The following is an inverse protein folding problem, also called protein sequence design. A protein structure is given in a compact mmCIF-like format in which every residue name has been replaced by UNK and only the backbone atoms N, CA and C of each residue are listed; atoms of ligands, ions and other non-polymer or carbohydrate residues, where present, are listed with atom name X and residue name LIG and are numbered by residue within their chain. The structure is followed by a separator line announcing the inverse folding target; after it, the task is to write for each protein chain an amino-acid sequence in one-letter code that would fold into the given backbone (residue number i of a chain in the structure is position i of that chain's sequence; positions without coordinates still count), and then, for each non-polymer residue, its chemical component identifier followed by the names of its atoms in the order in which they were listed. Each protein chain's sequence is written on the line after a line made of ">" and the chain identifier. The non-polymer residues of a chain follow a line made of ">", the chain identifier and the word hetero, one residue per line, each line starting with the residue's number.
data_IF_875511739413
#
_entry.id   IF_875511739413
#
_cell.length_a   1.000
_cell.length_b   1.000
_cell.length_c   1.000
_cell.angle_alpha   90.00
_cell.angle_beta   90.00
_cell.angle_gamma   90.00
#
_symmetry.space_group_name_H-M   'P 1'
#
loop_
_entity.id
_entity.type
_entity.pdbx_description
1 polymer ?
#
# COMPACT_ATOMS: atom_id res chain seq x y z
N UNK A 1 -29.56 39.64 1.42
CA UNK A 1 -30.37 38.00 1.73
C UNK A 1 -29.74 37.91 2.76
N UNK A 2 -30.46 37.95 4.46
CA UNK A 2 -29.69 37.51 5.63
C UNK A 2 -30.06 35.95 5.52
N UNK A 3 -28.41 35.52 6.42
CA UNK A 3 -28.14 34.23 6.71
C UNK A 3 -29.41 34.08 7.91
N UNK A 4 -30.22 33.03 7.88
CA UNK A 4 -30.57 32.39 9.03
C UNK A 4 -29.41 31.26 9.68
N UNK A 5 -29.01 31.82 10.62
CA UNK A 5 -27.77 30.49 11.34
C UNK A 5 -28.58 29.77 12.44
N UNK A 6 -28.77 28.37 12.22
CA UNK A 6 -29.64 28.07 13.35
C UNK A 6 -28.30 27.44 14.51
N UNK A 7 -28.76 27.61 15.55
CA UNK A 7 -28.12 27.10 16.89
C UNK A 7 -28.91 25.86 17.16
N UNK A 8 -28.36 25.04 17.62
CA UNK A 8 -29.20 24.24 18.41
C UNK A 8 -28.11 24.71 19.92
N UNK A 9 -29.20 25.17 20.92
CA UNK A 9 -28.66 25.58 22.21
C UNK A 9 -29.66 23.87 23.18
N UNK A 10 -27.77 23.53 23.57
CA UNK A 10 -28.28 22.02 24.36
C UNK A 10 -27.66 22.62 26.30
N UNK A 11 -28.96 22.59 27.15
CA UNK A 11 -28.15 23.04 28.46
C UNK A 11 -27.65 21.79 29.27
N UNK A 12 -26.10 22.28 29.26
CA UNK A 12 -24.87 21.52 29.22
C UNK A 12 -25.24 21.18 30.86
N UNK A 13 -25.31 20.48 31.93
CA UNK A 13 -25.50 21.00 33.45
C UNK A 13 -23.19 20.75 33.62
N UNK A 14 -23.34 22.08 34.17
CA UNK A 14 -21.93 22.51 34.38
C UNK A 14 -21.63 21.97 35.83
N UNK A 15 -21.40 20.48 36.42
CA UNK A 15 -20.75 19.93 37.55
C UNK A 15 -19.54 20.87 38.30
N UNK A 16 -20.27 21.64 38.68
CA UNK A 16 -19.03 22.61 39.79
C UNK A 16 -19.97 22.95 40.36
N UNK A 17 -19.61 22.64 41.51
CA UNK A 17 -19.87 22.98 43.13
C UNK A 17 -21.05 23.33 43.69
N UNK A 18 -22.11 22.54 43.61
CA UNK A 18 -23.42 22.27 44.62
C UNK A 18 -23.89 20.93 45.23
N UNK A 19 -23.48 20.28 46.38
CA UNK A 19 -23.41 18.84 46.66
C UNK A 19 -25.09 18.90 46.65
N UNK A 20 -26.09 19.18 45.32
CA UNK A 20 -27.48 18.91 45.51
C UNK A 20 -28.06 18.71 44.26
N UNK A 21 -26.83 18.19 43.23
CA UNK A 21 -27.55 17.71 41.99
C UNK A 21 -27.54 16.23 41.89
N UNK A 22 -28.34 15.52 41.97
CA UNK A 22 -28.49 14.33 41.53
C UNK A 22 -28.82 14.06 40.03
N UNK A 23 -27.98 12.98 40.03
CA UNK A 23 -27.83 12.68 38.75
C UNK A 23 -29.70 12.65 38.01
N UNK A 24 -29.80 13.60 36.69
CA UNK A 24 -30.66 13.82 36.27
C UNK A 24 -31.60 14.89 36.41
N UNK A 25 -31.30 15.40 37.35
CA UNK A 25 -31.92 17.30 37.17
C UNK A 25 -31.68 17.82 36.66
N UNK A 26 -32.48 18.30 35.95
CA UNK A 26 -32.62 19.60 34.69
C UNK A 26 -31.90 20.86 35.45
N UNK A 27 -31.09 21.33 35.04
CA UNK A 27 -30.41 21.96 35.24
C UNK A 27 -31.40 24.06 34.93
N UNK A 28 -31.39 24.88 35.81
CA UNK A 28 -32.68 25.98 35.46
C UNK A 28 -31.71 26.68 33.93
N UNK A 29 -32.50 27.35 33.36
CA UNK A 29 -32.12 27.94 31.99
C UNK A 29 -31.34 28.98 32.26
N UNK A 30 -31.62 29.75 33.03
CA UNK A 30 -30.72 31.22 33.54
C UNK A 30 -28.88 30.53 33.86
N UNK A 31 -29.14 29.60 34.80
CA UNK A 31 -28.17 28.58 34.87
C UNK A 31 -27.06 27.95 33.97
N UNK A 32 -27.67 27.79 32.83
CA UNK A 32 -27.19 26.60 31.72
C UNK A 32 -26.29 27.84 31.51
N UNK A 33 -24.85 26.96 30.93
CA UNK A 33 -24.02 27.55 29.77
C UNK A 33 -24.61 26.93 27.99
N UNK A 34 -24.98 28.25 27.89
CA UNK A 34 -24.71 28.17 26.46
C UNK A 34 -24.22 27.92 25.73
N UNK A 35 -23.96 26.70 24.62
CA UNK A 35 -22.90 26.39 24.12
C UNK A 35 -23.53 26.82 22.36
N UNK A 36 -23.13 27.84 21.95
CA UNK A 36 -23.62 27.79 20.38
C UNK A 36 -23.20 27.04 19.51
N UNK A 37 -23.49 26.01 19.22
CA UNK A 37 -23.47 25.03 18.06
C UNK A 37 -23.72 25.37 16.86
N UNK A 38 -22.72 25.67 15.57
CA UNK A 38 -23.41 25.98 14.34
C UNK A 38 -23.94 24.47 13.38
N UNK A 39 -24.93 24.25 13.69
CA UNK A 39 -25.54 22.93 12.96
C UNK A 39 -25.47 23.23 11.12
N UNK A 40 -24.01 22.40 10.84
CA UNK A 40 -24.44 22.79 9.13
C UNK A 40 -25.50 22.34 8.36
N UNK A 41 -26.01 23.39 7.61
CA UNK A 41 -26.87 23.56 6.96
C UNK A 41 -26.75 23.65 5.60
N UNK A 42 -25.79 23.36 5.04
CA UNK A 42 -25.06 23.40 3.98
C UNK A 42 -25.06 21.88 3.24
N UNK A 43 -25.88 20.76 2.70
CA UNK A 43 -24.92 19.69 2.36
C UNK A 43 -24.12 19.38 2.14
N UNK A 44 -23.94 17.76 2.51
CA UNK A 44 -22.44 17.34 2.00
C UNK A 44 -22.19 17.55 0.23
N UNK A 45 -21.12 17.19 -0.20
CA UNK A 45 -20.55 17.16 -1.62
C UNK A 45 -21.21 16.14 -2.04
N UNK A 46 -21.45 15.83 -3.11
CA UNK A 46 -21.79 14.43 -4.08
C UNK A 46 -21.05 13.69 -3.86
N UNK A 47 -21.71 12.41 -3.53
CA UNK A 47 -20.43 11.18 -3.52
C UNK A 47 -19.35 11.34 -4.74
N UNK A 48 -18.63 10.94 -4.30
CA UNK A 48 -17.45 10.82 -5.74
C UNK A 48 -16.82 9.55 -6.46
N UNK A 49 -16.89 9.91 -7.85
CA UNK A 49 -16.26 8.79 -8.10
C UNK A 49 -14.64 8.78 -8.38
N UNK A 50 -14.34 7.34 -7.94
CA UNK A 50 -12.93 7.22 -7.89
C UNK A 50 -12.79 5.88 -8.60
N UNK A 51 -11.82 6.09 -9.33
CA UNK A 51 -11.06 5.50 -10.54
C UNK A 51 -9.67 5.09 -9.95
N UNK A 52 -8.79 4.05 -10.56
CA UNK A 52 -7.78 3.74 -10.38
C UNK A 52 -7.17 3.18 -11.92
N UNK A 53 -5.96 3.84 -11.94
CA UNK A 53 -4.80 3.48 -13.22
C UNK A 53 -3.71 3.06 -12.73
N UNK A 54 -2.66 2.36 -13.71
CA UNK A 54 -1.69 2.31 -13.03
C UNK A 54 -1.00 3.68 -12.99
N UNK A 55 0.25 4.00 -12.42
CA UNK A 55 1.10 5.07 -12.05
C UNK A 55 2.05 4.81 -13.33
N UNK A 56 3.18 6.05 -13.54
CA UNK A 56 4.57 5.71 -14.26
C UNK A 56 5.24 4.75 -13.61
N UNK A 57 5.34 4.86 -12.16
CA UNK A 57 5.63 3.85 -11.20
C UNK A 57 4.85 2.59 -11.04
N UNK A 58 5.48 1.93 -11.53
CA UNK A 58 5.01 -0.08 -11.40
C UNK A 58 4.24 0.24 -9.85
N UNK A 59 4.80 0.58 -8.57
CA UNK A 59 4.73 0.19 -7.40
C UNK A 59 4.13 1.50 -6.31
N UNK A 60 3.64 2.27 -7.69
CA UNK A 60 2.28 3.20 -7.22
C UNK A 60 1.10 2.89 -8.28
N UNK A 61 -0.13 3.03 -7.41
CA UNK A 61 -1.42 3.89 -8.07
C UNK A 61 -2.32 4.88 -8.23
N UNK A 62 -1.95 5.31 -9.16
CA UNK A 62 -2.89 6.53 -10.09
C UNK A 62 -4.33 6.59 -9.91
N UNK A 63 -4.62 7.31 -8.37
CA UNK A 63 -6.26 7.07 -8.09
C UNK A 63 -6.71 8.84 -8.92
N UNK A 64 -7.88 9.11 -9.22
CA UNK A 64 -8.19 10.08 -9.77
C UNK A 64 -9.84 10.30 -9.25
N UNK A 65 -10.04 10.95 -8.28
CA UNK A 65 -10.97 11.78 -7.53
C UNK A 65 -11.85 12.89 -8.30
N UNK A 66 -13.15 12.21 -8.56
CA UNK A 66 -13.98 13.37 -9.43
C UNK A 66 -15.31 12.98 -8.72
N UNK A 67 -15.90 14.82 -8.18
CA UNK A 67 -17.11 15.06 -7.35
C UNK A 67 -17.78 15.34 -8.87
N UNK A 68 -19.35 14.67 -8.81
CA UNK A 68 -20.11 15.14 -9.68
C UNK A 68 -20.58 16.53 -8.95
N UNK A 69 -21.19 17.54 -9.97
CA UNK A 69 -21.89 18.50 -9.72
C UNK A 69 -22.60 18.36 -9.00
N UNK A 70 -22.91 19.41 -7.78
CA UNK A 70 -23.85 19.51 -6.67
C UNK A 70 -24.03 20.60 -5.97
N UNK A 71 -24.95 20.93 -4.84
CA UNK A 71 -24.92 21.84 -4.69
C UNK A 71 -23.99 22.31 -3.67
N UNK A 72 -23.13 21.39 -3.27
CA UNK A 72 -22.06 22.11 -2.65
C UNK A 72 -20.54 21.16 -3.23
N UNK A 73 -19.25 22.09 -3.31
CA UNK A 73 -18.15 21.84 -3.51
C UNK A 73 -17.47 21.32 -2.92
N UNK A 74 -16.59 20.41 -2.94
CA UNK A 74 -15.09 19.82 -2.62
C UNK A 74 -13.87 20.48 -1.88
N UNK A 75 -13.82 20.85 -0.55
CA UNK A 75 -12.27 21.42 -0.73
C UNK A 75 -11.51 20.63 0.31
N UNK A 76 -11.86 19.51 0.52
CA UNK A 76 -10.84 18.58 1.16
C UNK A 76 -11.11 16.69 1.12
N UNK A 77 -10.47 16.16 0.64
CA UNK A 77 -10.38 14.72 0.54
C UNK A 77 -9.96 13.81 1.50
N UNK A 78 -10.39 12.63 2.31
CA UNK A 78 -9.47 11.66 2.15
C UNK A 78 -9.82 10.09 1.70
N UNK A 79 -8.51 9.56 1.39
CA UNK A 79 -8.45 8.00 1.03
C UNK A 79 -8.15 7.20 2.04
N UNK A 80 -8.95 6.28 1.90
CA UNK A 80 -9.11 4.54 2.39
C UNK A 80 -8.67 3.51 1.34
N UNK A 81 -7.81 2.47 2.50
CA UNK A 81 -7.34 1.64 1.72
C UNK A 81 -7.18 0.77 2.50
N UNK A 82 -7.86 -0.87 1.91
CA UNK A 82 -7.44 -2.09 2.77
C UNK A 82 -6.72 -3.07 1.79
N UNK A 83 -6.43 -3.91 2.31
CA UNK A 83 -5.63 -4.90 1.34
C UNK A 83 -6.86 -6.04 2.06
N UNK A 84 -7.48 -6.54 2.57
CA UNK A 84 -8.60 -7.46 3.18
C UNK A 84 -9.99 -7.72 2.65
N UNK A 85 -11.03 -6.38 2.85
CA UNK A 85 -12.09 -5.81 2.02
C UNK A 85 -12.03 -4.15 1.87
N UNK A 86 -12.84 -3.72 0.93
CA UNK A 86 -13.63 -2.32 0.74
C UNK A 86 -14.95 -2.56 0.94
N UNK A 87 -16.16 -3.51 1.00
CA UNK A 87 -17.38 -3.72 1.62
C UNK A 87 -16.94 -2.63 2.43
N UNK A 88 -17.08 -2.42 3.43
CA UNK A 88 -17.19 -1.63 4.69
C UNK A 88 -16.53 -0.43 4.57
N UNK A 89 -16.40 0.43 4.35
CA UNK A 89 -15.91 1.85 4.40
C UNK A 89 -15.47 2.06 5.50
N UNK A 90 -16.21 1.75 6.61
CA UNK A 90 -15.91 2.14 8.09
C UNK A 90 -14.76 1.86 9.10
N UNK A 91 -14.44 0.19 8.34
CA UNK A 91 -13.42 -0.54 8.60
C UNK A 91 -12.06 -0.23 8.02
N UNK A 92 -12.07 0.18 6.79
CA UNK A 92 -11.12 0.52 6.19
C UNK A 92 -10.09 1.80 7.11
N UNK A 93 -8.75 1.73 6.92
CA UNK A 93 -8.31 2.85 7.35
C UNK A 93 -7.83 4.39 6.35
N UNK A 94 -7.99 5.48 7.02
CA UNK A 94 -7.50 6.61 6.05
C UNK A 94 -6.44 6.63 5.96
N UNK A 95 -5.42 6.35 5.01
CA UNK A 95 -4.33 6.42 4.48
C UNK A 95 -4.05 7.54 3.95
N UNK A 96 -4.61 8.47 3.71
CA UNK A 96 -4.38 10.22 2.79
C UNK A 96 -5.37 11.15 3.35
N UNK A 97 -5.10 12.23 3.88
CA UNK A 97 -5.92 13.15 3.85
C UNK A 97 -5.70 14.70 2.92
N UNK A 98 -6.20 15.41 2.59
CA UNK A 98 -5.50 16.66 1.44
C UNK A 98 -6.62 17.70 1.60
N UNK A 99 -6.08 18.77 1.07
CA UNK A 99 -6.83 19.66 0.23
C UNK A 99 -6.49 20.02 -0.94
N UNK A 100 -6.73 19.45 -2.18
CA UNK A 100 -6.62 19.33 -3.63
C UNK A 100 -6.83 20.75 -4.14
N UNK A 101 -6.08 21.17 -4.61
CA UNK A 101 -5.80 22.56 -5.32
C UNK A 101 -6.73 23.01 -6.51
N UNK A 102 -6.84 21.84 -6.80
CA UNK A 102 -8.18 21.20 -8.46
C UNK A 102 -8.44 20.08 -8.20
N UNK A 103 -9.67 20.03 -8.69
CA UNK A 103 -10.84 19.21 -9.35
C UNK A 103 -10.89 18.32 -10.81
N UNK A 104 -10.56 17.20 -11.10
CA UNK A 104 -10.59 16.31 -10.28
C UNK A 104 -9.03 15.95 -9.74
N UNK A 105 -9.16 16.08 -8.30
CA UNK A 105 -7.91 15.10 -7.56
C UNK A 105 -7.34 13.87 -7.83
N UNK A 106 -6.15 14.23 -8.77
CA UNK A 106 -4.89 13.52 -9.05
C UNK A 106 -4.08 12.90 -7.87
N UNK A 107 -3.92 11.54 -7.37
CA UNK A 107 -3.09 10.49 -6.47
C UNK A 107 -2.54 10.00 -6.67
N UNK A 108 -0.91 9.84 -7.06
CA UNK A 108 0.11 8.61 -6.60
C UNK A 108 0.25 7.87 -5.52
N UNK A 109 -0.53 7.00 -5.09
CA UNK A 109 -0.31 6.05 -4.11
C UNK A 109 0.58 5.54 -3.99
N UNK A 110 1.40 5.16 -2.97
CA UNK A 110 2.76 4.48 -2.65
C UNK A 110 2.37 3.73 -1.99
N UNK A 111 1.69 2.96 -1.20
CA UNK A 111 0.88 2.47 -0.23
C UNK A 111 1.54 3.10 1.22
N UNK A 112 2.44 4.47 1.35
CA UNK A 112 2.19 4.46 2.39
C UNK A 112 1.18 5.05 3.11
N UNK A 113 1.62 5.65 4.44
CA UNK A 113 -0.01 6.17 5.11
C UNK A 113 0.34 7.31 6.08
N UNK A 114 -0.39 8.08 6.11
CA UNK A 114 0.14 9.62 6.87
C UNK A 114 0.34 9.25 8.63
N UNK A 115 0.25 7.90 9.12
CA UNK A 115 0.45 7.62 10.17
C UNK A 115 1.34 6.46 10.21
N UNK A 116 2.14 5.91 9.07
CA UNK A 116 3.10 5.38 8.90
C UNK A 116 3.52 5.43 7.74
N UNK A 117 5.08 6.36 7.62
CA UNK A 117 5.55 6.44 5.97
C UNK A 117 6.33 5.51 5.62
N UNK A 118 6.55 4.16 6.43
CA UNK A 118 7.26 3.15 6.40
C UNK A 118 6.27 2.11 5.28
N UNK A 119 5.19 1.89 5.72
CA UNK A 119 4.62 1.29 5.22
C UNK A 119 4.88 1.80 3.43
N UNK A 120 4.70 0.34 2.91
CA UNK A 120 4.85 0.20 1.09
C UNK A 120 3.69 -0.86 0.96
N UNK A 121 3.57 -0.72 -0.43
CA UNK A 121 2.33 -2.20 -0.98
C UNK A 121 3.23 -3.36 -0.80
N UNK A 122 2.96 -4.33 -0.57
CA UNK A 122 3.22 -5.78 -0.62
C UNK A 122 2.91 -5.95 -2.09
N UNK A 123 4.15 -6.50 -2.65
CA UNK A 123 4.23 -6.99 -4.27
C UNK A 123 2.96 -8.41 -4.08
N UNK A 124 2.72 -8.64 -5.71
CA UNK A 124 1.77 -9.29 -6.39
C UNK A 124 0.03 -9.13 -5.19
N UNK A 125 0.02 -7.93 -4.96
CA UNK A 125 -1.18 -8.06 -4.00
C UNK A 125 -2.29 -6.66 -4.38
N UNK A 126 -2.98 -7.38 -4.18
CA UNK A 126 -4.58 -6.75 -4.53
C UNK A 126 -4.88 -5.66 -3.59
N UNK A 127 -4.83 -4.49 -3.87
CA UNK A 127 -5.72 -3.52 -2.39
C UNK A 127 -7.08 -2.83 -3.31
N UNK A 128 -7.79 -2.23 -2.24
CA UNK A 128 -9.32 -1.70 -2.79
C UNK A 128 -9.12 -0.10 -1.91
N UNK A 129 -9.89 0.96 -2.37
CA UNK A 129 -9.38 2.35 -2.11
C UNK A 129 -11.05 2.60 -2.18
N UNK A 130 -11.24 3.52 -1.08
CA UNK A 130 -12.44 4.08 -1.52
C UNK A 130 -12.45 5.55 -1.18
N UNK A 131 -12.97 6.85 -1.96
CA UNK A 131 -12.47 8.39 -1.52
C UNK A 131 -13.90 8.84 -1.04
N UNK A 132 -13.60 9.72 -0.08
CA UNK A 132 -14.61 10.84 0.50
C UNK A 132 -13.96 12.59 0.52
N UNK A 133 -15.06 13.57 0.26
CA UNK A 133 -14.62 14.44 0.40
C UNK A 133 -15.56 15.62 0.79
N UNK A 134 -14.62 16.09 1.66
CA UNK A 134 -15.51 17.60 2.09
C UNK A 134 -16.00 18.90 1.84
N UNK A 135 -17.39 19.62 2.03
CA UNK A 135 -17.78 20.75 1.90
C UNK A 135 -17.25 21.68 2.49
N UNK A 136 -17.10 22.98 2.08
CA UNK A 136 -16.39 23.90 2.88
C UNK A 136 -17.32 24.14 4.03
N UNK A 137 -16.40 24.75 5.59
CA UNK A 137 -17.08 25.31 6.07
C UNK A 137 -18.35 26.14 6.19
N UNK A 138 -19.28 26.38 7.15
CA UNK A 138 -20.66 26.90 6.98
C UNK A 138 -20.30 28.60 6.89
N UNK A 139 -20.47 29.47 5.67
CA UNK A 139 -20.51 30.74 6.21
C UNK A 139 -20.70 31.34 7.50
N UNK A 140 -19.81 31.83 8.35
CA UNK A 140 -19.60 32.30 9.40
C UNK A 140 -19.11 31.45 10.52
N UNK A 141 -18.68 30.33 10.06
CA UNK A 141 -18.67 28.86 11.54
C UNK A 141 -17.08 28.55 10.70
N UNK A 142 -16.44 28.41 11.91
CA UNK A 142 -14.97 27.49 12.03
C UNK A 142 -15.17 26.04 12.19
N UNK A 143 -16.98 25.45 11.82
CA UNK A 143 -16.86 23.96 12.16
C UNK A 143 -16.06 23.38 10.66
N UNK A 144 -15.56 22.29 10.38
CA UNK A 144 -15.16 21.98 9.22
C UNK A 144 -16.91 21.20 8.77
N UNK A 145 -16.94 21.34 7.19
CA UNK A 145 -18.34 21.16 6.50
C UNK A 145 -18.36 19.76 6.56
N UNK A 146 -19.56 18.71 6.23
CA UNK A 146 -20.14 17.57 6.07
C UNK A 146 -19.07 17.18 4.84
N UNK A 147 -19.10 15.66 5.52
CA UNK A 147 -18.10 14.77 4.33
C UNK A 147 -19.17 13.91 3.73
N UNK A 148 -18.80 13.77 2.39
CA UNK A 148 -20.08 12.85 1.45
C UNK A 148 -19.60 11.53 1.43
N UNK A 149 -20.95 10.88 1.78
CA UNK A 149 -20.80 9.37 1.32
C UNK A 149 -19.55 8.93 0.92
N UNK A 150 -18.77 7.70 1.07
CA UNK A 150 -17.80 7.13 0.63
C UNK A 150 -17.76 6.80 -0.87
N UNK A 151 -16.83 6.76 -1.99
CA UNK A 151 -17.40 6.50 -3.70
C UNK A 151 -17.76 4.99 -3.40
N UNK A 152 -17.83 4.27 -4.47
CA UNK A 152 -17.83 2.98 -4.48
C UNK A 152 -16.40 2.24 -4.42
N UNK A 153 -16.12 0.89 -4.24
CA UNK A 153 -14.51 0.85 -3.79
C UNK A 153 -14.28 0.67 -5.07
N UNK A 154 -13.07 0.76 -5.21
CA UNK A 154 -12.31 0.59 -6.56
C UNK A 154 -11.32 -0.62 -6.09
N UNK A 155 -10.64 -1.40 -6.95
CA UNK A 155 -9.58 -2.14 -6.58
C UNK A 155 -8.65 -2.23 -7.66
N UNK A 156 -7.33 -2.21 -7.25
CA UNK A 156 -5.95 -2.20 -8.41
C UNK A 156 -5.03 -3.69 -8.22
N UNK A 157 -4.51 -4.08 -8.51
CA UNK A 157 -2.80 -5.36 -7.80
C UNK A 157 -2.04 -4.46 -8.42
N UNK A 158 -1.21 -4.50 -7.45
CA UNK A 158 0.45 -3.94 -7.37
C UNK A 158 1.18 -5.09 -8.61
N UNK A 159 1.25 -5.08 -9.30
CA UNK A 159 2.15 -5.73 -10.24
C UNK A 159 3.93 -5.23 -10.52
N UNK A 160 4.92 -5.84 -9.72
CA UNK A 160 6.15 -4.72 -9.70
C UNK A 160 6.94 -4.85 -11.06
N UNK A 161 7.87 -4.17 -11.07
CA UNK A 161 8.35 -3.98 -12.60
C UNK A 161 8.97 -5.52 -13.33
N UNK A 162 9.17 -6.13 -14.41
CA UNK A 162 10.10 -7.00 -14.75
C UNK A 162 11.29 -7.19 -14.14
N UNK A 163 11.82 -9.06 -13.87
CA UNK A 163 12.77 -9.01 -12.24
C UNK A 163 14.25 -8.88 -13.73
N UNK A 164 14.92 -7.27 -12.38
CA UNK A 164 16.31 -7.20 -12.96
C UNK A 164 17.28 -8.67 -12.57
N UNK A 165 18.60 -8.25 -13.23
CA UNK A 165 19.26 -9.20 -12.93
C UNK A 165 19.86 -9.86 -11.71
N UNK A 166 20.30 -10.57 -10.98
CA UNK A 166 21.10 -10.97 -9.76
C UNK A 166 22.49 -10.13 -9.65
N UNK A 167 22.99 -9.91 -8.58
CA UNK A 167 24.31 -9.24 -8.47
C UNK A 167 25.03 -10.69 -8.05
N UNK A 168 26.38 -10.60 -8.89
CA UNK A 168 27.41 -11.77 -8.30
C UNK A 168 27.80 -12.19 -7.39
N UNK A 169 27.98 -12.74 -6.65
CA UNK A 169 28.33 -13.81 -5.40
C UNK A 169 29.98 -14.81 -5.84
N UNK A 170 29.42 -15.70 -5.09
CA UNK A 170 30.78 -16.77 -4.77
C UNK A 170 30.11 -18.39 -4.93
N UNK A 171 30.79 -19.24 -6.32
CA UNK A 171 30.72 -20.38 -5.36
C UNK A 171 31.90 -21.28 -4.71
N UNK A 172 31.87 -21.83 -3.48
CA UNK A 172 32.56 -21.93 -2.59
C UNK A 172 31.88 -24.14 -2.55
N UNK A 173 33.34 -24.66 -2.57
CA UNK A 173 32.88 -26.25 -2.34
C UNK A 173 32.29 -26.40 -0.33
N UNK A 174 31.11 -26.97 -0.67
CA UNK A 174 30.01 -27.70 0.32
C UNK A 174 30.32 -28.54 0.69
N UNK A 175 29.69 -29.41 2.13
CA UNK A 175 29.71 -30.44 2.63
C UNK A 175 29.03 -31.38 1.20
N UNK A 176 27.98 -31.62 0.39
CA UNK A 176 27.04 -32.07 -0.76
C UNK A 176 27.46 -31.63 -2.24
N UNK A 177 28.72 -30.04 -2.51
CA UNK A 177 28.92 -30.45 -3.88
C UNK A 177 28.91 -28.70 -3.46
N UNK A 178 28.58 -28.00 -4.58
CA UNK A 178 28.85 -26.74 -4.74
C UNK A 178 27.90 -25.89 -4.29
N UNK A 179 28.14 -24.78 -3.26
CA UNK A 179 27.53 -23.38 -2.56
C UNK A 179 27.63 -22.41 -2.99
N UNK A 180 26.51 -21.90 -4.16
CA UNK A 180 26.45 -20.89 -5.11
C UNK A 180 25.97 -19.80 -4.17
N UNK A 181 26.41 -18.97 -3.87
CA UNK A 181 26.06 -17.42 -3.03
C UNK A 181 25.82 -16.63 -4.22
N UNK A 182 24.76 -15.38 -3.90
CA UNK A 182 24.33 -14.05 -4.58
C UNK A 182 23.25 -13.98 -4.58
N UNK A 183 23.59 -12.29 -4.72
CA UNK A 183 21.88 -11.23 -3.93
C UNK A 183 21.33 -11.02 -5.44
N UNK A 184 20.41 -9.90 -4.47
CA UNK A 184 19.57 -9.44 -5.41
C UNK A 184 19.04 -7.89 -5.06
N UNK A 185 19.32 -7.10 -5.80
CA UNK A 185 19.03 -5.38 -5.31
C UNK A 185 17.61 -5.30 -5.27
N UNK A 186 16.32 -6.08 -5.82
CA UNK A 186 15.18 -6.20 -5.41
C UNK A 186 14.82 -6.88 -4.54
N UNK A 187 13.60 -6.84 -3.70
CA UNK A 187 12.74 -8.13 -2.86
C UNK A 187 11.99 -9.50 -3.70
N UNK A 188 13.14 -10.34 -3.36
CA UNK A 188 12.21 -11.21 -4.29
C UNK A 188 11.00 -12.07 -3.34
N UNK A 189 10.36 -10.85 -2.89
CA UNK A 189 9.13 -11.47 -1.75
C UNK A 189 7.87 -12.54 -2.43
N UNK A 190 7.18 -13.56 -1.95
CA UNK A 190 5.79 -14.26 -2.80
C UNK A 190 4.86 -13.03 -2.37
N UNK A 191 3.46 -13.58 -3.14
CA UNK A 191 2.51 -12.81 -2.41
C UNK A 191 1.61 -13.39 -3.15
N UNK A 192 0.07 -12.93 -3.24
CA UNK A 192 -0.64 -14.05 -3.60
C UNK A 192 -0.86 -14.46 -4.81
N UNK A 193 -0.25 -14.10 -6.03
CA UNK A 193 -0.13 -14.71 -7.34
C UNK A 193 0.88 -15.52 -7.51
N UNK A 194 1.82 -16.20 -6.35
CA UNK A 194 3.56 -16.89 -6.33
C UNK A 194 4.34 -16.00 -5.97
N UNK A 195 5.36 -17.10 -6.09
CA UNK A 195 6.64 -16.83 -5.80
C UNK A 195 7.56 -16.68 -7.38
N UNK A 196 8.18 -15.89 -6.88
CA UNK A 196 9.83 -15.61 -7.85
C UNK A 196 10.22 -17.29 -7.38
N UNK A 197 10.98 -17.61 -9.09
CA UNK A 197 11.73 -18.52 -8.77
C UNK A 197 13.24 -18.36 -9.96
N UNK A 198 14.01 -19.23 -9.10
CA UNK A 198 15.40 -18.68 -9.59
C UNK A 198 15.64 -19.94 -10.37
N UNK A 199 16.21 -19.96 -11.56
CA UNK A 199 16.82 -20.75 -12.58
C UNK A 199 17.98 -20.99 -12.38
N UNK A 200 18.60 -22.01 -12.10
CA UNK A 200 20.29 -22.06 -11.95
C UNK A 200 20.90 -22.79 -13.22
N UNK A 201 22.02 -22.46 -14.35
CA UNK A 201 22.73 -23.36 -14.89
C UNK A 201 24.05 -23.60 -14.41
N UNK A 202 24.45 -24.06 -15.09
CA UNK A 202 25.83 -24.25 -14.95
C UNK A 202 26.75 -24.71 -16.05
N UNK A 203 27.70 -23.92 -16.69
CA UNK A 203 28.92 -23.98 -18.11
C UNK A 203 29.60 -24.78 -17.72
N UNK A 204 30.33 -26.02 -17.91
CA UNK A 204 31.16 -26.46 -17.28
C UNK A 204 32.63 -26.62 -18.40
N UNK A 205 33.53 -25.88 -18.59
CA UNK A 205 34.82 -26.36 -19.70
C UNK A 205 34.88 -27.73 -20.31
N UNK A 206 34.69 -28.42 -18.85
CA UNK A 206 34.80 -30.27 -19.13
C UNK A 206 33.69 -30.89 -19.10
N UNK A 207 33.27 -31.11 -20.14
CA UNK A 207 31.68 -31.68 -20.17
C UNK A 207 31.74 -33.26 -20.13
N UNK A 208 32.80 -34.02 -19.59
CA UNK A 208 33.01 -35.26 -19.67
C UNK A 208 32.81 -35.94 -18.04
N UNK A 209 33.51 -35.02 -17.14
CA UNK A 209 32.65 -35.07 -15.77
C UNK A 209 31.60 -34.64 -15.43
N UNK A 210 31.26 -33.51 -15.86
CA UNK A 210 29.96 -32.81 -15.26
C UNK A 210 29.01 -32.44 -16.37
N UNK A 211 28.26 -32.50 -16.95
CA UNK A 211 27.52 -31.36 -18.14
C UNK A 211 27.01 -30.73 -17.78
N UNK A 212 27.33 -29.31 -18.58
CA UNK A 212 26.42 -28.08 -18.43
C UNK A 212 25.14 -28.27 -18.72
N UNK A 213 24.18 -27.35 -18.05
CA UNK A 213 23.05 -27.71 -17.79
C UNK A 213 22.31 -26.90 -16.74
N UNK A 214 20.91 -27.34 -16.59
CA UNK A 214 20.14 -27.05 -15.10
C UNK A 214 20.20 -27.45 -14.22
N UNK A 215 20.90 -27.19 -13.16
CA UNK A 215 21.05 -27.35 -11.86
C UNK A 215 19.68 -27.48 -11.22
N UNK A 216 18.71 -26.87 -11.32
CA UNK A 216 17.66 -26.47 -10.92
C UNK A 216 16.82 -25.31 -10.78
N UNK A 217 15.52 -25.39 -10.70
CA UNK A 217 14.38 -24.21 -10.69
C UNK A 217 13.64 -24.30 -9.26
N UNK A 218 13.94 -23.33 -8.64
CA UNK A 218 13.83 -23.00 -7.10
C UNK A 218 13.18 -21.94 -6.68
N UNK A 219 11.70 -21.96 -5.74
CA UNK A 219 11.47 -20.81 -5.17
C UNK A 219 12.20 -20.03 -4.56
N UNK A 220 12.24 -18.91 -4.88
CA UNK A 220 13.61 -17.88 -4.33
C UNK A 220 13.01 -17.69 -3.04
N UNK A 221 12.15 -17.36 -2.13
CA UNK A 221 11.87 -17.61 -0.68
C UNK A 221 12.36 -18.73 0.21
N UNK A 222 12.29 -19.71 -0.50
CA UNK A 222 13.09 -21.01 0.34
C UNK A 222 14.23 -21.29 -0.11
N UNK A 223 15.14 -20.16 -0.72
CA UNK A 223 16.68 -20.24 -0.97
C UNK A 223 17.10 -18.99 -0.11
N UNK A 224 16.30 -17.93 0.12
CA UNK A 224 16.80 -16.95 0.82
C UNK A 224 17.51 -17.44 2.19
N UNK A 225 18.38 -16.41 2.22
CA UNK A 225 19.51 -16.83 3.60
C UNK A 225 18.65 -15.69 4.76
N UNK A 226 19.35 -15.45 6.16
CA UNK A 226 18.98 -14.49 7.20
C UNK A 226 19.38 -12.56 6.55
N UNK A 227 20.52 -13.23 5.99
CA UNK A 227 21.11 -12.31 5.47
C UNK A 227 20.68 -11.69 3.96
N UNK A 228 19.51 -11.75 3.42
CA UNK A 228 19.26 -11.55 2.43
C UNK A 228 19.78 -11.93 0.97
N UNK A 229 20.81 -12.66 1.20
CA UNK A 229 21.12 -13.12 0.09
C UNK A 229 20.34 -14.81 -0.24
N UNK A 230 20.49 -14.96 -1.41
CA UNK A 230 20.43 -16.76 -2.01
C UNK A 230 20.92 -17.88 -2.02
N UNK A 231 20.92 -19.13 -1.42
CA UNK A 231 22.10 -20.22 -1.19
C UNK A 231 21.49 -21.10 -2.21
N UNK A 232 22.03 -21.84 -3.46
CA UNK A 232 21.91 -23.27 -4.38
C UNK A 232 22.86 -24.03 -4.40
N UNK A 233 22.41 -25.25 -4.22
CA UNK A 233 23.69 -26.15 -3.89
C UNK A 233 23.67 -26.84 -5.49
N UNK A 234 24.80 -26.84 -5.69
CA UNK A 234 24.93 -28.05 -6.96
C UNK A 234 25.03 -29.22 -6.90
N UNK A 235 24.59 -30.28 -6.63
CA UNK A 235 24.80 -31.41 -6.26
C UNK A 235 25.93 -32.27 -6.20
N UNK A 236 26.28 -31.73 -7.38
CA UNK A 236 27.48 -32.66 -8.49
C UNK A 236 28.29 -33.09 -8.05
N UNK A 237 28.79 -34.27 -7.74
CA UNK A 237 30.45 -35.19 -6.58
C UNK A 237 31.21 -34.11 -7.46
N UNK A 238 32.36 -33.51 -8.16
CA UNK A 238 33.15 -32.95 -8.11
C UNK A 238 33.30 -32.13 -9.76
N UNK A 239 32.74 -30.26 -9.31
CA UNK A 239 32.88 -29.57 -10.67
C UNK A 239 34.37 -29.15 -10.79
N UNK A 240 34.74 -29.36 -12.21
CA UNK A 240 35.37 -28.64 -12.58
C UNK A 240 36.36 -27.15 -12.18
N UNK A 241 37.53 -27.04 -12.00
CA UNK A 241 37.80 -25.28 -12.37
C UNK A 241 37.42 -24.57 -13.53
N UNK A 242 37.03 -23.39 -13.27
CA UNK A 242 36.91 -22.47 -14.82
C UNK A 242 35.26 -22.81 -14.87
N UNK A 243 34.61 -23.67 -14.16
CA UNK A 243 32.64 -23.75 -14.13
C UNK A 243 32.42 -22.40 -13.94
N UNK A 244 30.89 -22.25 -14.67
CA UNK A 244 30.09 -20.72 -14.15
C UNK A 244 29.15 -21.45 -14.05
N UNK A 245 28.44 -20.31 -12.87
CA UNK A 245 27.19 -20.72 -12.64
C UNK A 245 26.28 -19.21 -13.14
N UNK A 246 25.30 -19.67 -13.80
CA UNK A 246 24.22 -18.62 -14.60
C UNK A 246 22.79 -18.58 -13.56
N UNK A 247 22.26 -17.16 -13.52
CA UNK A 247 21.37 -17.39 -12.68
C UNK A 247 20.47 -16.50 -13.28
N UNK A 248 19.07 -16.74 -13.58
CA UNK A 248 18.08 -15.98 -14.36
C UNK A 248 16.79 -16.27 -13.29
N UNK A 249 15.81 -14.61 -13.04
CA UNK A 249 14.58 -14.93 -11.80
C UNK A 249 13.39 -15.19 -12.90
N UNK A 250 12.92 -15.64 -12.83
CA UNK A 250 11.38 -15.81 -13.08
C UNK A 250 10.43 -15.51 -12.51
N UNK A 251 9.40 -13.93 -12.76
CA UNK A 251 8.31 -13.49 -11.30
C UNK A 251 7.32 -14.76 -12.00
N UNK A 252 6.25 -14.37 -10.97
CA UNK A 252 5.36 -14.49 -11.26
C UNK A 252 4.18 -14.99 -12.38
N UNK A 253 4.77 -13.94 -12.96
CA UNK A 253 3.65 -13.56 -14.46
C UNK A 253 4.97 -14.11 -15.44
N UNK A 254 5.78 -15.39 -15.43
CA UNK A 254 6.31 -15.52 -16.15
C UNK A 254 8.18 -14.68 -16.57
N UNK A 255 7.88 -13.34 -16.96
CA UNK A 255 8.86 -12.49 -17.22
C UNK A 255 10.18 -12.68 -16.48
N UNK A 256 11.21 -13.16 -17.08
CA UNK A 256 12.64 -13.34 -16.81
C UNK A 256 13.28 -12.32 -16.70
N UNK A 257 14.30 -12.25 -16.17
CA UNK A 257 15.58 -11.58 -15.69
C UNK A 257 16.43 -11.39 -17.08
N UNK A 258 17.66 -10.98 -17.42
CA UNK A 258 19.07 -11.65 -17.90
C UNK A 258 19.59 -12.77 -17.14
N UNK A 259 20.05 -13.48 -17.80
CA UNK A 259 21.09 -14.33 -17.34
C UNK A 259 22.28 -14.15 -17.12
N UNK A 260 22.79 -14.01 -15.60
CA UNK A 260 23.73 -13.25 -15.46
C UNK A 260 24.86 -14.47 -15.27
N UNK A 261 26.10 -14.73 -15.10
CA UNK A 261 27.06 -15.41 -14.56
C UNK A 261 27.34 -14.58 -13.32
N UNK A 262 26.78 -15.63 -12.10
CA UNK A 262 27.01 -14.79 -10.23
C UNK A 262 28.28 -15.83 -10.00
N UNK A 263 29.08 -16.33 -10.24
CA UNK A 263 30.06 -17.37 -10.03
C UNK A 263 31.00 -18.12 -10.94
N UNK A 264 32.26 -18.29 -10.66
CA UNK A 264 33.17 -18.94 -11.17
C UNK A 264 33.86 -19.82 -10.29
N UNK A 265 34.26 -21.06 -10.15
CA UNK A 265 35.21 -21.57 -9.61
C UNK A 265 36.69 -21.47 -9.78
#
# INVERSE_FOLDING_TARGET
>A
LGVLVFFKVLPVAVLAMSPVLQLGGETPFDASVLVPRGVPNTPAPSVPVLTASPATDPMKVRLTVAVPAGQTGPVAMRLRRSRVSGADALSMPVVRSSTPSAWPAVVDDDGSASWDASLRFAPWSTYTWRAEVQGPPEPGSSMPGLWSGPSAPVSWKVVPPPPVAVTPGTAIVGATGMQVRFSSSESLDAGGEGTYILDVYRVTPDTSSVPSGAVGSYPAGARRQPDGTYLVEDTAPSVPAGTSYLVEVCDPLGRRSPRVNVATL
#
